data_IF_887461129996
#
_entry.id   IF_887461129996
#
_cell.length_a   1.000
_cell.length_b   1.000
_cell.length_c   1.000
_cell.angle_alpha   90.00
_cell.angle_beta   90.00
_cell.angle_gamma   90.00
#
_symmetry.space_group_name_H-M   'P 1'
#
loop_
_entity.id
_entity.type
_entity.pdbx_description
1 polymer ?
#
# COMPACT_ATOMS: atom_id res chain seq x y z
N UNK A 1 -18.83 -12.07 11.60
CA UNK A 1 -17.77 -12.84 10.68
C UNK A 1 -17.52 -12.39 8.91
N UNK A 2 -16.34 -12.19 9.12
CA UNK A 2 -15.63 -11.38 8.04
C UNK A 2 -16.80 -11.70 6.41
N UNK A 3 -17.15 -10.99 5.84
CA UNK A 3 -17.57 -11.59 4.28
C UNK A 3 -16.48 -12.28 3.48
N UNK A 4 -17.54 -12.98 2.65
CA UNK A 4 -16.68 -13.64 1.37
C UNK A 4 -15.55 -12.72 1.06
N UNK A 5 -16.03 -11.68 0.56
CA UNK A 5 -15.25 -10.70 -0.26
C UNK A 5 -13.85 -10.06 0.63
N UNK A 6 -14.51 -9.91 1.76
CA UNK A 6 -13.09 -9.55 3.32
C UNK A 6 -11.90 -10.47 2.86
N UNK A 7 -12.66 -11.62 3.02
CA UNK A 7 -11.67 -12.96 2.96
C UNK A 7 -10.79 -13.22 2.21
N UNK A 8 -10.81 -12.77 0.48
CA UNK A 8 -10.99 -12.99 -0.58
C UNK A 8 -9.74 -12.18 -0.97
N UNK A 9 -10.20 -10.31 -0.37
CA UNK A 9 -9.03 -9.44 -0.62
C UNK A 9 -8.33 -9.46 0.94
N UNK A 10 -7.99 -10.04 1.69
CA UNK A 10 -7.56 -10.51 2.99
C UNK A 10 -6.30 -11.37 2.17
N UNK A 11 -6.80 -12.60 1.64
CA UNK A 11 -5.54 -13.18 1.30
C UNK A 11 -4.66 -12.59 -0.22
N UNK A 12 -5.20 -11.90 -0.70
CA UNK A 12 -4.86 -11.19 -1.93
C UNK A 12 -3.56 -10.39 -1.64
N UNK A 13 -4.15 -9.47 -0.12
CA UNK A 13 -3.10 -8.45 0.37
C UNK A 13 -2.04 -10.10 1.24
N UNK A 14 -2.22 -10.60 1.84
CA UNK A 14 -1.49 -11.43 2.24
C UNK A 14 -0.29 -11.80 1.20
N UNK A 15 -0.65 -12.52 -0.14
CA UNK A 15 0.34 -13.11 -0.94
C UNK A 15 1.01 -12.13 -1.01
N UNK A 16 0.90 -10.13 -1.14
CA UNK A 16 1.49 -9.48 -1.54
C UNK A 16 2.15 -8.90 -0.98
N UNK A 17 2.10 -8.64 0.61
CA UNK A 17 2.81 -8.98 1.72
C UNK A 17 3.92 -10.21 1.42
N UNK A 18 3.87 -11.14 0.96
CA UNK A 18 4.61 -12.04 1.19
C UNK A 18 5.57 -11.95 0.18
N UNK A 19 5.06 -11.60 -1.11
CA UNK A 19 5.90 -11.18 -2.05
C UNK A 19 6.83 -9.77 -1.87
N UNK A 20 6.23 -8.65 -0.84
CA UNK A 20 7.10 -7.69 -0.87
C UNK A 20 8.40 -8.29 0.26
N UNK A 21 7.83 -8.95 1.18
CA UNK A 21 8.94 -9.36 2.30
C UNK A 21 9.87 -10.34 1.63
N UNK A 22 9.34 -10.85 0.61
CA UNK A 22 10.38 -12.02 -0.39
C UNK A 22 11.47 -11.27 -0.58
N UNK A 23 11.11 -10.12 -1.06
CA UNK A 23 11.89 -9.20 -2.02
C UNK A 23 13.10 -8.32 -0.76
N UNK A 24 12.19 -8.11 0.21
CA UNK A 24 13.13 -7.11 1.39
C UNK A 24 14.45 -8.20 2.15
N UNK A 25 14.51 -9.31 1.99
CA UNK A 25 15.48 -10.41 2.29
C UNK A 25 16.83 -9.90 2.22
N UNK A 26 17.36 -9.62 3.08
CA UNK A 26 18.85 -8.85 3.01
C UNK A 26 18.86 -7.60 2.85
N UNK A 27 18.04 -6.20 2.52
CA UNK A 27 18.16 -5.43 2.18
C UNK A 27 18.26 -3.64 3.30
N UNK A 28 18.50 -4.74 4.47
CA UNK A 28 19.26 -3.66 5.17
C UNK A 28 20.31 -3.49 5.08
N UNK A 29 21.22 -3.48 4.71
CA UNK A 29 22.56 -2.38 3.58
C UNK A 29 22.12 -1.62 2.29
N UNK A 30 21.02 -1.69 2.19
CA UNK A 30 20.97 -1.57 0.55
C UNK A 30 19.73 -0.59 0.80
N UNK A 31 19.18 -0.34 2.03
CA UNK A 31 18.15 1.02 2.31
C UNK A 31 18.02 2.12 1.60
N UNK A 32 19.36 2.37 1.18
CA UNK A 32 19.44 3.62 0.37
C UNK A 32 19.87 3.85 -0.55
N UNK A 33 19.79 2.72 -1.46
CA UNK A 33 20.43 2.54 -2.64
C UNK A 33 18.85 2.32 -3.72
N UNK A 34 19.33 2.72 -4.62
CA UNK A 34 18.22 2.65 -6.19
C UNK A 34 18.77 2.27 -6.84
N UNK A 35 18.33 1.87 -7.70
CA UNK A 35 18.39 1.00 -9.44
C UNK A 35 18.77 1.57 -10.27
N UNK A 36 18.67 3.00 -10.50
CA UNK A 36 18.98 4.28 -11.15
C UNK A 36 19.22 5.66 -10.40
N UNK A 37 20.59 6.19 -10.73
CA UNK A 37 20.45 7.47 -10.46
C UNK A 37 19.20 8.67 -10.69
N UNK A 38 18.35 9.02 -9.78
CA UNK A 38 17.24 9.54 -9.27
C UNK A 38 16.32 8.81 -9.09
N UNK A 39 15.98 7.92 -9.24
CA UNK A 39 15.16 6.54 -8.93
C UNK A 39 14.97 6.32 -7.31
N UNK A 40 13.85 5.94 -7.11
CA UNK A 40 13.81 6.16 -5.58
C UNK A 40 14.28 4.60 -4.64
N UNK A 41 14.64 4.91 -3.82
CA UNK A 41 15.37 3.91 -2.85
C UNK A 41 14.40 3.12 -2.18
N UNK A 42 14.90 1.76 -1.68
CA UNK A 42 14.52 0.81 -0.82
C UNK A 42 13.84 1.57 0.17
N UNK A 43 14.35 2.78 0.87
CA UNK A 43 13.67 3.75 2.44
C UNK A 43 12.20 4.40 1.46
N UNK A 44 12.43 4.86 0.35
CA UNK A 44 11.19 5.71 -0.35
C UNK A 44 10.11 4.79 -0.64
N UNK A 45 10.79 3.50 -1.18
CA UNK A 45 9.46 2.78 -1.58
C UNK A 45 9.21 2.07 -0.62
N UNK A 46 9.79 1.87 0.31
CA UNK A 46 8.87 1.46 1.52
C UNK A 46 7.72 2.89 2.55
N UNK A 47 8.63 3.81 2.42
CA UNK A 47 7.84 5.25 3.24
C UNK A 47 6.43 5.58 2.45
N UNK A 48 6.68 5.06 0.83
CA UNK A 48 5.48 5.51 -0.16
C UNK A 48 4.58 4.46 0.56
N UNK A 49 4.84 3.20 0.34
CA UNK A 49 3.71 2.38 1.01
C UNK A 49 3.31 2.66 2.35
N UNK A 50 3.91 3.30 3.41
CA UNK A 50 3.08 3.88 4.29
C UNK A 50 2.16 5.40 4.41
N UNK A 51 1.03 5.05 4.87
CA UNK A 51 0.20 6.20 4.60
C UNK A 51 0.86 7.90 5.14
N UNK A 52 0.46 8.70 5.38
CA UNK A 52 0.94 10.19 5.34
C UNK A 52 0.92 10.06 6.71
N UNK A 53 2.39 10.31 7.61
CA UNK A 53 2.10 10.17 9.03
C UNK A 53 0.90 11.25 9.78
N UNK A 54 0.28 12.20 8.81
CA UNK A 54 -0.81 13.32 9.24
C UNK A 54 -2.52 12.30 8.74
N UNK A 55 -2.53 11.01 8.08
CA UNK A 55 -3.54 10.53 7.68
C UNK A 55 -3.17 8.91 8.04
N UNK A 56 -4.83 8.64 8.47
CA UNK A 56 -4.81 7.50 9.39
C UNK A 56 -5.72 6.41 8.25
N UNK A 57 -5.16 5.71 7.70
CA UNK A 57 -6.00 5.08 6.52
C UNK A 57 -7.01 4.39 6.65
N UNK A 58 -7.33 3.76 7.70
CA UNK A 58 -8.81 3.63 8.53
C UNK A 58 -9.69 4.94 8.33
N UNK A 59 -9.44 5.95 8.94
CA UNK A 59 -10.41 6.85 8.83
C UNK A 59 -10.21 7.26 7.52
N UNK A 60 -9.80 7.22 6.52
CA UNK A 60 -10.18 8.06 5.07
C UNK A 60 -10.71 6.80 4.85
N UNK A 61 -10.80 5.20 4.96
CA UNK A 61 -12.02 4.23 4.41
C UNK A 61 -13.48 4.60 4.69
N UNK A 62 -13.23 4.94 6.39
CA UNK A 62 -14.60 5.32 6.69
C UNK A 62 -15.14 6.60 6.02
N UNK A 63 -14.49 7.63 5.34
CA UNK A 63 -15.11 8.51 4.61
C UNK A 63 -15.91 8.00 3.40
N UNK A 64 -15.63 6.77 3.04
CA UNK A 64 -16.40 6.00 1.81
C UNK A 64 -17.86 6.17 2.30
N UNK A 65 -19.23 6.54 1.46
CA UNK A 65 -19.94 6.75 1.31
C UNK A 65 -21.31 6.02 0.70
N UNK A 66 -22.64 5.85 1.02
CA UNK A 66 -23.51 5.48 0.04
C UNK A 66 -24.04 6.45 -0.66
N UNK A 67 -24.08 8.26 0.07
CA UNK A 67 -24.57 8.94 -0.89
C UNK A 67 -23.55 10.13 -1.55
N UNK A 68 -23.27 10.58 -0.51
CA UNK A 68 -22.30 11.78 -1.00
C UNK A 68 -20.70 11.57 -0.71
N UNK A 69 -20.57 11.30 -2.47
CA UNK A 69 -19.05 10.82 -2.52
C UNK A 69 -18.30 11.49 -2.64
N UNK A 70 -17.37 11.74 -1.07
CA UNK A 70 -16.63 12.11 -1.00
C UNK A 70 -15.16 12.27 -2.35
N UNK A 71 -14.20 13.59 -2.27
CA UNK A 71 -13.03 13.59 -3.36
C UNK A 71 -12.26 13.51 -2.28
N UNK A 72 -11.12 12.08 -2.88
CA UNK A 72 -9.94 11.71 -1.84
C UNK A 72 -8.83 11.62 -3.20
N UNK A 73 -8.36 13.16 -3.25
CA UNK A 73 -7.21 13.35 -3.83
C UNK A 73 -6.02 12.28 -3.49
N UNK A 74 -5.07 11.54 -4.56
CA UNK A 74 -4.06 11.03 -4.59
C UNK A 74 -2.87 11.74 -4.91
N UNK A 75 -2.08 12.20 -4.51
CA UNK A 75 -1.06 12.75 -5.20
C UNK A 75 0.01 11.55 -5.59
N UNK A 76 0.35 10.66 -6.88
CA UNK A 76 1.62 10.13 -6.83
C UNK A 76 2.58 10.39 -6.95
N UNK A 77 3.89 9.80 -7.26
CA UNK A 77 5.40 9.89 -6.83
C UNK A 77 5.72 10.53 -5.55
N UNK A 78 4.89 10.65 -4.34
CA UNK A 78 5.03 11.31 -3.15
C UNK A 78 5.98 10.32 -2.28
N UNK A 79 7.04 9.78 -1.46
CA UNK A 79 8.48 9.00 -1.56
C UNK A 79 7.39 9.00 0.13
N UNK A 80 7.14 10.37 1.12
CA UNK A 80 6.75 10.39 2.30
C UNK A 80 7.81 10.24 2.83
N UNK A 81 8.92 10.65 2.85
CA UNK A 81 9.78 9.97 4.11
C UNK A 81 10.32 11.61 4.96
N UNK A 82 9.95 11.44 5.88
CA UNK A 82 10.15 11.78 7.23
C UNK A 82 11.89 11.64 8.25
N UNK A 83 11.98 12.78 9.01
CA UNK A 83 13.10 12.58 9.35
C UNK A 83 12.58 11.60 10.49
N UNK A 84 11.89 10.72 11.06
CA UNK A 84 11.81 9.60 11.90
C UNK A 84 11.85 8.64 10.80
N UNK A 85 10.95 8.47 9.97
CA UNK A 85 11.23 7.20 8.91
C UNK A 85 12.59 7.14 8.28
N UNK A 86 13.09 8.60 8.14
CA UNK A 86 14.61 8.42 7.89
C UNK A 86 15.75 7.45 8.31
N UNK A 87 15.52 7.61 9.99
CA UNK A 87 16.06 7.11 11.21
C UNK A 87 15.71 5.34 11.21
N UNK A 88 14.52 5.03 10.95
CA UNK A 88 14.34 3.58 10.80
C UNK A 88 15.04 2.37 10.42
N UNK A 89 15.12 1.19 10.50
CA UNK A 89 15.32 0.12 10.55
C UNK A 89 14.55 -0.27 9.32
N UNK A 90 15.18 -1.36 8.38
CA UNK A 90 14.07 -1.87 7.53
C UNK A 90 12.76 -3.07 8.40
N UNK A 91 13.37 -3.58 9.93
CA UNK A 91 12.82 -4.08 10.46
C UNK A 91 11.27 -3.08 10.63
N UNK A 92 11.81 -1.93 11.47
CA UNK A 92 10.54 -0.81 12.07
C UNK A 92 9.96 -0.66 10.74
N UNK A 93 10.07 -0.55 9.50
CA UNK A 93 9.62 0.17 8.60
C UNK A 93 8.58 -1.26 8.04
N UNK A 94 9.23 -2.31 7.94
CA UNK A 94 8.26 -3.88 7.73
C UNK A 94 6.99 -3.74 9.10
N UNK A 95 7.14 -3.55 10.31
CA UNK A 95 6.53 -3.53 10.89
C UNK A 95 5.49 -2.48 10.96
N UNK A 96 5.62 -1.35 11.10
CA UNK A 96 4.97 -0.04 10.72
C UNK A 96 3.68 -0.76 9.30
N UNK A 97 4.18 -1.39 8.11
CA UNK A 97 3.47 -1.64 7.06
C UNK A 97 2.66 -2.79 7.62
N UNK A 98 2.96 -3.77 8.54
CA UNK A 98 2.01 -4.70 8.82
C UNK A 98 1.42 -4.57 9.58
N UNK A 99 1.28 -3.17 10.57
CA UNK A 99 0.80 -3.10 11.66
C UNK A 99 -0.63 -1.87 10.71
N UNK A 100 -0.67 -1.41 9.98
CA UNK A 100 -1.19 -0.80 9.07
C UNK A 100 -2.13 -1.40 8.25
N UNK A 101 -1.38 -2.70 7.46
CA UNK A 101 -2.54 -3.96 7.33
C UNK A 101 -3.11 -4.35 7.93
N UNK A 102 -2.91 -4.82 8.91
CA UNK A 102 -3.64 -5.60 10.35
C UNK A 102 -4.58 -4.67 10.48
N UNK A 103 -4.89 -3.07 10.87
CA UNK A 103 -5.57 -1.81 10.76
C UNK A 103 -6.61 -1.74 10.11
N UNK A 104 -6.16 -1.62 8.74
CA UNK A 104 -7.01 -1.68 7.76
C UNK A 104 -8.24 -3.15 7.86
N UNK A 105 -7.59 -4.01 8.19
CA UNK A 105 -8.45 -5.14 7.61
C UNK A 105 -9.53 -5.86 8.65
N UNK A 106 -8.91 -4.92 10.52
CA UNK A 106 -9.87 -5.44 11.64
C UNK A 106 -11.00 -4.39 11.19
N UNK A 107 -10.67 -3.18 10.31
CA UNK A 107 -12.24 -2.72 10.09
C UNK A 107 -13.17 -3.45 8.86
N UNK A 108 -12.11 -3.61 7.79
CA UNK A 108 -12.79 -4.63 7.03
C UNK A 108 -13.25 -5.82 7.69
N UNK A 109 -12.94 -6.47 8.22
CA UNK A 109 -13.76 -7.41 9.23
C UNK A 109 -15.31 -7.37 9.79
N UNK A 110 -15.27 -5.57 9.86
CA UNK A 110 -16.46 -5.03 10.44
C UNK A 110 -17.57 -4.84 9.99
N UNK A 111 -17.43 -4.55 8.89
CA UNK A 111 -18.30 -4.18 7.41
C UNK A 111 -19.23 -5.31 6.99
N UNK A 112 -20.06 -5.28 6.38
CA UNK A 112 -20.77 -6.31 5.79
C UNK A 112 -20.98 -5.53 4.27
N UNK A 113 -21.27 -6.49 3.13
CA UNK A 113 -21.30 -6.21 1.66
C UNK A 113 -21.82 -4.61 1.61
N UNK A 114 -23.03 -4.31 1.94
CA UNK A 114 -22.88 -2.87 1.84
C UNK A 114 -21.97 -1.19 2.17
N UNK A 115 -21.57 -2.12 3.11
CA UNK A 115 -19.99 -1.30 3.88
C UNK A 115 -19.18 -1.25 3.05
N UNK A 116 -19.05 -2.39 2.28
CA UNK A 116 -17.73 -2.72 1.14
C UNK A 116 -17.92 -2.14 0.04
N UNK A 117 -19.61 -1.79 -0.64
CA UNK A 117 -19.64 -1.07 -1.52
C UNK A 117 -20.04 0.45 -1.33
N UNK A 118 -19.61 0.64 -0.68
CA UNK A 118 -19.93 2.25 -0.60
C UNK A 118 -18.27 2.88 -1.13
N UNK A 119 -18.76 4.01 -1.85
CA UNK A 119 -17.82 4.43 -2.39
C UNK A 119 -17.08 6.03 -2.50
N UNK A 120 -16.14 6.33 -2.82
CA UNK A 120 -15.33 7.91 -2.76
C UNK A 120 -15.09 8.18 -4.69
N UNK A 121 -15.34 9.28 -4.62
CA UNK A 121 -14.63 9.64 -5.95
C UNK A 121 -12.55 9.73 -6.01
N UNK A 122 -12.48 9.11 -6.79
CA UNK A 122 -10.48 8.89 -6.89
C UNK A 122 -10.62 9.28 -8.44
N UNK A 123 -9.90 10.75 -8.38
CA UNK A 123 -9.65 11.03 -9.73
C UNK A 123 -8.53 10.66 -10.50
N UNK A 124 -7.71 10.22 -9.76
CA UNK A 124 -6.24 9.13 -10.18
C UNK A 124 -6.92 7.66 -10.63
N UNK A 125 -8.22 7.42 -10.45
CA UNK A 125 -8.31 5.70 -10.68
C UNK A 125 -8.91 6.05 -12.40
N UNK A 126 -9.43 7.48 -12.60
CA UNK A 126 -10.68 7.08 -14.20
C UNK A 126 -9.32 7.01 -14.99
N UNK A 127 -8.36 7.32 -15.10
CA UNK A 127 -7.18 6.93 -15.80
C UNK A 127 -7.12 5.34 -16.15
N UNK A 128 -7.18 4.89 -15.13
CA UNK A 128 -6.89 3.13 -14.86
C UNK A 128 -7.79 2.34 -15.31
N UNK A 129 -9.63 2.79 -14.70
CA UNK A 129 -10.50 2.08 -14.42
C UNK A 129 -11.60 2.45 -15.14
N UNK A 130 -11.40 3.68 -15.98
CA UNK A 130 -12.63 4.28 -16.86
C UNK A 130 -13.43 5.05 -15.85
N UNK A 131 -13.44 5.40 -14.30
CA UNK A 131 -14.13 5.53 -13.26
C UNK A 131 -13.25 6.01 -12.65
N UNK A 132 -13.65 7.43 -12.22
CA UNK A 132 -13.49 7.85 -10.66
C UNK A 132 -14.37 7.75 -9.23
N UNK A 133 -15.38 6.25 -9.63
CA UNK A 133 -16.56 6.36 -8.16
C UNK A 133 -15.56 4.88 -8.34
N UNK A 134 -15.23 4.90 -7.31
CA UNK A 134 -14.75 3.66 -6.60
C UNK A 134 -15.07 3.65 -5.19
N UNK A 135 -15.41 1.75 -5.54
CA UNK A 135 -15.98 1.37 -3.85
C UNK A 135 -14.64 0.63 -3.22
N UNK A 136 -15.50 0.87 -1.98
CA UNK A 136 -14.34 0.57 -1.15
C UNK A 136 -13.54 -0.81 -0.93
N UNK A 137 -14.23 -2.08 -1.14
CA UNK A 137 -13.26 -3.07 -1.85
C UNK A 137 -12.30 -2.88 -2.81
N UNK A 138 -12.98 -2.42 -4.06
CA UNK A 138 -11.86 -1.92 -5.18
C UNK A 138 -10.64 -0.85 -4.50
N UNK A 139 -10.50 -0.34 -4.24
CA UNK A 139 -9.73 0.71 -3.64
C UNK A 139 -8.91 -0.11 -2.37
N UNK A 140 -9.21 -0.97 -1.50
CA UNK A 140 -8.63 -1.59 -0.60
C UNK A 140 -7.93 -2.67 -1.77
N UNK A 141 -8.35 -3.54 -2.91
CA UNK A 141 -8.05 -4.22 -3.55
C UNK A 141 -6.85 -3.38 -4.34
N UNK A 142 -6.83 -2.72 -5.20
CA UNK A 142 -5.73 -1.68 -5.56
C UNK A 142 -4.77 -1.31 -4.57
N UNK A 143 -4.92 -0.81 -3.39
CA UNK A 143 -3.70 -0.84 -2.30
C UNK A 143 -2.84 -2.04 -2.22
N UNK A 144 -3.35 -2.88 -1.70
CA UNK A 144 -2.49 -4.15 -1.22
C UNK A 144 -2.55 -5.03 -3.00
N UNK A 145 -3.12 -6.07 -3.80
CA UNK A 145 -2.81 -6.39 -4.77
C UNK A 145 -2.00 -5.62 -5.97
N UNK A 146 -2.40 -4.65 -6.66
CA UNK A 146 -1.91 -3.90 -7.41
C UNK A 146 -0.60 -3.24 -6.45
N UNK A 147 -0.66 -2.43 -5.77
CA UNK A 147 0.34 -1.35 -5.54
C UNK A 147 1.30 -2.30 -4.63
N UNK A 148 1.19 -2.75 -3.67
CA UNK A 148 2.50 -3.31 -3.08
C UNK A 148 2.79 -4.53 -4.05
N UNK A 149 2.64 -5.41 -4.90
CA UNK A 149 3.09 -6.22 -6.13
C UNK A 149 4.63 -5.11 -7.24
N UNK A 150 3.56 -4.29 -7.34
CA UNK A 150 3.94 -3.37 -8.03
C UNK A 150 5.62 -3.10 -7.44
N UNK A 151 5.30 -2.10 -6.36
CA UNK A 151 6.62 -1.77 -5.73
C UNK A 151 7.38 -3.05 -5.20
N UNK A 152 6.87 -4.48 -4.54
CA UNK A 152 7.87 -5.30 -4.75
C UNK A 152 8.66 -5.39 -6.03
N UNK A 153 8.32 -5.31 -7.18
CA UNK A 153 9.63 -5.01 -8.60
C UNK A 153 9.81 -4.20 -8.59
N UNK A 154 9.70 -3.18 -7.90
CA UNK A 154 10.42 -2.24 -7.91
C UNK A 154 11.72 -2.48 -6.89
N UNK A 155 11.14 -3.05 -6.19
CA UNK A 155 12.38 -3.67 -5.25
C UNK A 155 13.28 -4.54 -5.77
N UNK A 156 13.06 -5.40 -6.60
CA UNK A 156 13.25 -6.36 -7.39
C UNK A 156 14.54 -5.91 -8.14
N UNK A 157 14.35 -5.10 -9.22
CA UNK A 157 14.94 -4.58 -9.45
C UNK A 157 16.31 -3.37 -8.79
N UNK A 158 15.85 -3.15 -7.63
CA UNK A 158 16.86 -2.15 -6.95
C UNK A 158 18.13 -3.63 -6.32
N UNK A 159 17.50 -4.93 -6.06
CA UNK A 159 17.75 -5.73 -5.59
C UNK A 159 19.38 -6.22 -6.82
N UNK A 160 18.86 -6.12 -7.83
CA UNK A 160 19.22 -6.91 -9.10
C UNK A 160 20.46 -5.55 -9.70
N UNK A 161 20.31 -4.23 -8.90
CA UNK A 161 21.27 -3.15 -9.88
C UNK A 161 21.99 -3.63 -8.67
N UNK A 162 21.89 -3.74 -7.47
CA UNK A 162 23.21 -3.60 -6.46
C UNK A 162 23.96 -5.58 -6.54
N UNK A 163 23.56 -6.21 -7.18
CA UNK A 163 24.21 -7.09 -7.38
C UNK A 163 23.77 -8.19 -6.30
N UNK A 164 22.48 -8.16 -6.21
CA UNK A 164 22.12 -9.30 -5.09
C UNK A 164 21.42 -10.28 -5.79
N UNK A 165 21.18 -11.61 -5.67
CA UNK A 165 20.60 -12.45 -6.13
C UNK A 165 18.96 -12.43 -5.79
N UNK A 166 18.35 -12.91 -6.94
CA UNK A 166 17.14 -13.22 -6.74
C UNK A 166 16.33 -13.64 -5.74
N UNK A 167 15.28 -12.78 -5.29
CA UNK A 167 14.59 -13.36 -3.81
C UNK A 167 13.65 -14.76 -4.18
#
# INVERSE_FOLDING_TARGET
MATTAVIELKKKSDAAAANLSKQLQGMEPHMDKSDAAGEWTTRQVLCHLLADPDWKPVAMLKGFTSSNLPVIEIKPGDARVTPERQKMTLAQLRGALEAQRRDIFDYLESLDDAGLGRKAKIPLFKQFMGTDEIALAVYVGAMFDYHWNDHAGQIAKIRKANGMPDA
#
